data_IF_206780263439
#
_entry.id   IF_206780263439
#
_cell.length_a   1.000
_cell.length_b   1.000
_cell.length_c   1.000
_cell.angle_alpha   90.00
_cell.angle_beta   90.00
_cell.angle_gamma   90.00
#
_symmetry.space_group_name_H-M   'P 1'
#
loop_
_entity.id
_entity.type
_entity.pdbx_description
1 polymer ?
#
# COMPACT_ATOMS: atom_id res chain seq x y z
N UNK A 1 3.03 4.14 33.77
CA UNK A 1 2.79 3.27 32.69
C UNK A 1 3.72 2.82 32.25
N UNK A 2 4.96 2.45 32.50
CA UNK A 2 6.14 1.75 31.82
C UNK A 2 6.00 1.15 30.52
N UNK A 3 6.08 1.58 29.17
CA UNK A 3 5.84 0.60 27.97
C UNK A 3 6.89 -0.26 28.15
N UNK A 4 6.75 -1.10 28.07
CA UNK A 4 7.59 -2.74 28.27
C UNK A 4 7.53 -3.24 27.02
N UNK A 5 7.86 -2.45 25.91
CA UNK A 5 8.34 -2.88 24.39
C UNK A 5 9.44 -4.36 24.36
N UNK A 6 9.06 -5.48 23.75
CA UNK A 6 9.36 -6.30 23.72
C UNK A 6 10.65 -6.29 22.89
N UNK A 7 11.93 -6.58 23.64
CA UNK A 7 13.46 -6.33 22.66
C UNK A 7 13.84 -7.15 21.78
N UNK A 8 12.81 -7.73 21.03
CA UNK A 8 12.99 -8.36 19.72
C UNK A 8 12.51 -6.78 19.05
N UNK A 9 12.25 -5.61 19.31
CA UNK A 9 11.61 -4.25 18.58
C UNK A 9 12.84 -3.31 18.78
N UNK A 10 13.75 -3.73 19.21
CA UNK A 10 15.02 -2.72 19.90
C UNK A 10 14.78 -1.92 18.50
N UNK A 11 14.30 -0.73 18.49
CA UNK A 11 14.47 0.62 18.03
C UNK A 11 15.79 0.60 17.75
N UNK A 12 16.81 1.08 16.50
CA UNK A 12 18.22 1.00 16.31
C UNK A 12 18.34 1.70 17.54
N UNK A 13 19.58 1.97 18.35
CA UNK A 13 20.18 2.99 19.66
C UNK A 13 19.73 4.03 19.43
N UNK A 14 19.84 5.11 20.17
CA UNK A 14 19.40 6.29 20.31
C UNK A 14 20.17 7.28 19.31
N UNK A 15 21.29 6.54 19.32
CA UNK A 15 22.58 7.36 18.41
C UNK A 15 22.47 7.21 17.32
N UNK A 16 21.89 6.08 16.43
CA UNK A 16 21.13 5.48 15.35
C UNK A 16 19.75 6.04 14.91
N UNK A 17 18.95 6.53 15.25
CA UNK A 17 17.40 6.91 15.48
C UNK A 17 17.83 8.28 14.29
N UNK A 18 17.09 8.61 13.17
CA UNK A 18 16.90 9.83 12.76
C UNK A 18 16.75 11.01 13.90
N UNK A 19 17.51 12.00 14.26
CA UNK A 19 17.37 12.87 14.70
C UNK A 19 16.02 13.87 14.21
N UNK A 20 15.18 13.62 14.71
CA UNK A 20 14.37 14.45 13.82
C UNK A 20 14.36 16.02 13.81
N UNK A 21 15.14 16.89 12.46
CA UNK A 21 15.41 17.58 12.67
C UNK A 21 13.81 18.29 12.27
N UNK A 22 13.72 19.09 13.25
CA UNK A 22 12.25 19.72 13.07
C UNK A 22 12.93 20.76 12.02
N UNK A 23 12.81 20.86 11.26
CA UNK A 23 12.62 22.03 9.96
C UNK A 23 11.12 22.20 9.89
N UNK A 24 11.10 24.05 9.91
CA UNK A 24 9.91 24.85 9.29
C UNK A 24 10.05 24.33 7.88
N UNK A 25 9.33 23.45 7.62
CA UNK A 25 9.51 22.80 5.87
C UNK A 25 7.70 23.59 6.22
N UNK A 26 8.02 23.87 4.88
CA UNK A 26 6.05 24.69 4.61
C UNK A 26 5.56 23.70 4.64
N UNK A 27 4.26 23.98 4.50
CA UNK A 27 3.17 23.44 4.30
C UNK A 27 3.23 21.79 3.23
N UNK A 28 3.19 20.87 3.03
CA UNK A 28 2.91 19.79 2.33
C UNK A 28 1.91 19.99 1.00
N UNK A 29 2.87 20.11 -0.42
CA UNK A 29 1.65 20.46 -1.78
C UNK A 29 0.33 19.67 -1.31
N UNK A 30 -0.78 20.59 -1.33
CA UNK A 30 -1.97 19.94 -1.57
C UNK A 30 -2.70 20.35 -3.27
N UNK A 31 -3.15 19.06 -3.75
CA UNK A 31 -3.32 19.05 -5.24
C UNK A 31 -5.11 18.92 -5.39
N UNK A 32 -5.71 19.69 -6.40
CA UNK A 32 -7.20 19.56 -5.82
C UNK A 32 -7.13 19.18 -7.53
N UNK A 33 -8.03 18.00 -7.16
CA UNK A 33 -7.78 16.92 -8.72
C UNK A 33 -9.37 17.48 -9.18
N UNK A 34 -10.27 18.03 -8.37
CA UNK A 34 -11.85 18.42 -9.40
C UNK A 34 -11.51 18.49 -10.60
N UNK A 35 -10.43 19.45 -11.56
CA UNK A 35 -10.35 19.48 -12.98
C UNK A 35 -10.08 18.54 -13.78
N UNK A 36 -9.70 17.06 -13.26
CA UNK A 36 -9.60 15.61 -13.70
C UNK A 36 -11.37 14.91 -13.95
N UNK A 37 -11.72 15.30 -12.97
CA UNK A 37 -13.57 14.86 -13.01
C UNK A 37 -14.45 15.57 -13.95
N UNK A 38 -14.29 17.28 -14.26
CA UNK A 38 -14.54 18.50 -14.77
C UNK A 38 -14.88 18.41 -16.41
N UNK A 39 -13.72 17.56 -16.76
CA UNK A 39 -13.47 17.92 -17.96
C UNK A 39 -12.75 16.38 -18.36
N UNK A 40 -13.33 16.38 -20.10
CA UNK A 40 -12.84 15.09 -20.83
C UNK A 40 -11.38 15.23 -20.95
N UNK A 41 -10.73 13.92 -20.42
CA UNK A 41 -9.42 13.66 -20.97
C UNK A 41 -9.34 13.35 -22.38
N UNK A 42 -8.64 14.29 -23.08
CA UNK A 42 -8.88 14.34 -24.33
C UNK A 42 -7.33 13.15 -24.80
N UNK A 43 -7.97 12.46 -26.06
CA UNK A 43 -6.56 11.82 -26.28
C UNK A 43 -5.60 11.62 -26.64
N UNK A 44 -4.85 13.14 -26.95
CA UNK A 44 -3.68 13.69 -27.30
C UNK A 44 -3.19 14.73 -26.40
N UNK A 45 -1.79 14.70 -26.07
CA UNK A 45 -1.46 15.51 -24.98
C UNK A 45 -1.64 16.80 -25.57
N UNK A 46 -1.38 17.62 -26.63
CA UNK A 46 -1.66 18.59 -27.45
C UNK A 46 -2.78 19.41 -27.11
N UNK A 47 -3.91 19.23 -26.28
CA UNK A 47 -5.09 19.60 -26.95
C UNK A 47 -5.77 19.67 -24.82
N UNK A 48 -4.99 19.70 -24.16
CA UNK A 48 -5.31 19.58 -22.46
C UNK A 48 -6.38 20.73 -21.77
N UNK A 49 -6.96 21.17 -21.69
CA UNK A 49 -8.00 22.09 -21.11
C UNK A 49 -6.52 22.98 -19.90
N UNK A 50 -6.78 24.19 -20.01
CA UNK A 50 -5.97 25.23 -19.75
C UNK A 50 -5.87 24.60 -17.54
N UNK A 51 -7.37 24.32 -17.08
CA UNK A 51 -7.26 23.63 -16.23
C UNK A 51 -6.49 22.70 -15.76
N UNK A 52 -6.29 21.42 -16.41
CA UNK A 52 -5.52 20.65 -16.79
C UNK A 52 -4.46 20.88 -16.67
N UNK A 53 -3.79 21.58 -17.50
CA UNK A 53 -2.57 21.95 -17.69
C UNK A 53 -1.73 22.22 -16.58
N UNK A 54 -3.03 23.41 -16.12
CA UNK A 54 -2.28 23.93 -14.46
C UNK A 54 -2.50 22.58 -13.41
N UNK A 55 -2.76 22.31 -13.45
CA UNK A 55 -2.82 20.62 -12.30
C UNK A 55 -2.01 19.61 -12.46
N UNK A 56 -1.78 19.52 -14.14
CA UNK A 56 -0.25 18.85 -14.54
C UNK A 56 1.18 19.64 -14.19
N UNK A 57 0.87 20.92 -13.85
CA UNK A 57 2.58 21.72 -13.55
C UNK A 57 2.55 21.99 -12.20
N UNK A 58 1.12 21.32 -11.45
CA UNK A 58 1.44 21.48 -10.14
C UNK A 58 1.75 19.82 -9.65
N UNK A 59 1.22 19.17 -9.93
CA UNK A 59 1.59 17.95 -9.56
C UNK A 59 3.13 17.34 -10.43
N UNK A 60 3.80 18.20 -11.23
CA UNK A 60 5.44 18.59 -11.91
C UNK A 60 6.26 18.95 -10.54
N UNK A 61 5.49 20.47 -9.93
CA UNK A 61 6.25 20.78 -9.34
C UNK A 61 6.58 19.99 -7.93
N UNK A 62 5.13 19.37 -7.82
CA UNK A 62 5.41 19.32 -6.40
C UNK A 62 6.19 17.60 -6.38
N UNK A 63 6.08 16.98 -7.34
CA UNK A 63 7.09 16.01 -7.26
C UNK A 63 8.40 15.88 -7.48
N UNK A 64 8.78 17.15 -8.11
CA UNK A 64 10.14 17.83 -8.44
C UNK A 64 10.84 18.12 -6.75
N UNK A 65 9.59 19.37 -6.23
CA UNK A 65 10.31 20.09 -5.03
C UNK A 65 10.56 19.54 -4.05
N UNK A 66 9.11 18.13 -3.61
CA UNK A 66 8.53 17.32 -2.50
C UNK A 66 8.96 15.72 -2.61
N UNK A 67 8.88 15.37 -3.66
CA UNK A 67 8.74 14.02 -4.17
C UNK A 67 7.71 13.49 -3.74
N UNK A 68 6.66 13.78 -2.77
CA UNK A 68 4.94 13.69 -2.57
C UNK A 68 4.09 14.84 -2.08
N UNK A 69 3.03 14.24 -2.37
CA UNK A 69 1.67 15.54 -1.83
C UNK A 69 0.51 14.78 -1.60
N UNK A 70 -0.48 15.70 -0.98
CA UNK A 70 -1.57 15.05 -1.09
C UNK A 70 -2.35 15.17 -1.82
N UNK A 71 -3.77 14.39 -1.68
CA UNK A 71 -4.41 14.69 -2.68
C UNK A 71 -6.37 15.22 -1.94
N UNK A 72 -7.06 16.00 -2.95
CA UNK A 72 -8.23 16.59 -2.66
C UNK A 72 -8.93 16.52 -3.77
N UNK A 73 -10.38 16.10 -3.58
CA UNK A 73 -11.43 16.15 -4.63
C UNK A 73 -10.98 14.72 -5.61
N UNK A 74 -10.59 13.71 -5.25
CA UNK A 74 -9.97 12.86 -6.04
C UNK A 74 -11.51 11.76 -6.67
N UNK A 75 -12.52 12.00 -5.85
CA UNK A 75 -13.55 11.28 -6.76
C UNK A 75 -13.84 10.13 -5.93
N UNK A 76 -12.82 9.41 -5.69
CA UNK A 76 -12.91 8.01 -4.49
C UNK A 76 -14.38 8.61 -3.81
N UNK A 77 -15.53 7.70 -3.39
CA UNK A 77 -16.29 7.98 -2.80
C UNK A 77 -16.06 7.95 -1.11
N UNK A 78 -16.80 8.74 -0.37
CA UNK A 78 -16.42 8.12 1.05
C UNK A 78 -16.89 6.76 1.60
N UNK A 79 -17.81 6.57 1.55
CA UNK A 79 -18.47 5.51 1.89
C UNK A 79 -17.26 4.00 1.23
N UNK A 80 -16.80 4.28 0.49
CA UNK A 80 -15.81 3.31 0.00
C UNK A 80 -14.50 3.08 0.64
N UNK A 81 -13.72 4.41 1.28
CA UNK A 81 -13.06 4.68 1.80
C UNK A 81 -14.01 3.92 3.57
N UNK A 82 -14.38 4.21 3.99
CA UNK A 82 -14.85 3.83 5.11
C UNK A 82 -15.18 1.94 5.39
N UNK A 83 -15.90 1.50 3.69
CA UNK A 83 -15.56 -0.02 4.08
C UNK A 83 -14.14 -0.32 4.31
N UNK A 84 -13.12 0.04 3.49
CA UNK A 84 -12.17 -0.61 3.11
C UNK A 84 -11.14 -0.38 4.73
N UNK A 85 -11.69 0.84 5.18
CA UNK A 85 -11.06 0.81 6.12
C UNK A 85 -11.68 0.30 7.82
N UNK A 86 -12.77 -0.40 7.42
CA UNK A 86 -13.30 -1.26 8.20
C UNK A 86 -12.57 -2.57 8.04
N UNK A 87 -13.01 -3.36 6.67
CA UNK A 87 -12.63 -4.36 6.71
C UNK A 87 -10.90 -4.42 7.18
N UNK A 88 -10.06 -3.65 6.57
CA UNK A 88 -8.76 -3.45 7.76
C UNK A 88 -8.83 -3.88 9.19
N UNK A 89 -9.66 -3.03 9.86
CA UNK A 89 -9.38 -3.21 11.37
C UNK A 89 -10.32 -4.16 11.64
N UNK A 90 -11.05 -4.72 10.86
CA UNK A 90 -11.97 -6.12 11.31
C UNK A 90 -11.04 -7.41 10.78
N UNK A 91 -9.71 -7.28 10.38
CA UNK A 91 -8.88 -8.46 9.77
C UNK A 91 -7.59 -7.86 10.98
N UNK A 92 -7.19 -7.07 11.59
CA UNK A 92 -5.99 -6.71 12.36
C UNK A 92 -6.35 -6.70 13.57
N UNK A 93 -7.92 -6.76 14.07
CA UNK A 93 -8.74 -7.00 15.82
C UNK A 93 -8.28 -8.37 15.63
N UNK A 94 -8.69 -8.98 14.96
CA UNK A 94 -8.30 -10.65 15.02
C UNK A 94 -7.11 -11.13 15.80
N UNK A 95 -7.06 -12.66 16.41
CA UNK A 95 -6.05 -13.02 17.46
C UNK A 95 -4.94 -13.43 16.54
N UNK A 96 -3.82 -13.49 16.46
CA UNK A 96 -2.64 -13.65 15.59
C UNK A 96 -2.91 -15.10 15.08
N UNK A 97 -3.37 -16.02 15.34
CA UNK A 97 -3.33 -17.45 15.15
C UNK A 97 -4.26 -17.42 13.75
N UNK A 98 -5.41 -16.50 13.93
CA UNK A 98 -6.00 -16.23 12.79
C UNK A 98 -5.30 -15.25 11.50
N UNK A 99 -5.01 -14.31 12.05
CA UNK A 99 -3.84 -13.37 11.10
C UNK A 99 -3.05 -14.29 10.43
N UNK A 100 -2.31 -14.89 11.00
CA UNK A 100 -1.43 -16.28 10.25
C UNK A 100 -1.83 -17.26 9.48
N UNK A 101 -3.31 -17.61 9.62
CA UNK A 101 -3.38 -18.26 8.39
C UNK A 101 -3.82 -17.88 7.46
N UNK A 102 -3.08 -16.79 6.69
CA UNK A 102 -2.96 -16.28 5.43
C UNK A 102 -1.44 -15.36 5.35
N UNK A 103 -0.65 -15.95 5.77
CA UNK A 103 0.97 -15.55 6.35
C UNK A 103 1.59 -15.67 4.30
N UNK A 104 1.85 -14.47 4.09
CA UNK A 104 2.87 -14.83 3.32
C UNK A 104 4.12 -15.62 3.40
N UNK A 105 5.21 -16.26 2.16
CA UNK A 105 6.00 -16.99 2.27
C UNK A 105 7.00 -16.19 1.09
N UNK A 106 8.37 -16.82 1.20
CA UNK A 106 9.31 -16.70 -0.09
C UNK A 106 8.69 -17.69 -1.78
N UNK A 107 7.85 -17.94 -1.93
CA UNK A 107 7.18 -18.27 -3.35
C UNK A 107 6.07 -17.09 -3.18
N UNK A 108 5.08 -17.34 -1.86
CA UNK A 108 3.76 -16.23 -2.23
C UNK A 108 4.25 -15.16 -1.36
N UNK A 109 4.53 -13.85 -2.10
CA UNK A 109 5.09 -12.98 -1.20
C UNK A 109 3.38 -12.22 -0.86
N UNK A 110 2.25 -12.98 -1.05
CA UNK A 110 1.36 -11.86 -0.54
C UNK A 110 0.18 -12.10 0.60
N UNK A 111 -0.43 -11.53 1.79
CA UNK A 111 -1.05 -12.22 2.56
C UNK A 111 -0.37 -11.08 3.86
N UNK A 112 -0.43 -12.18 5.11
CA UNK A 112 -0.13 -11.19 6.11
C UNK A 112 1.22 -11.66 6.29
N UNK A 113 1.84 -10.17 7.07
CA UNK A 113 3.05 -10.60 7.31
C UNK A 113 3.18 -9.53 8.79
N UNK A 114 4.09 -10.35 9.51
CA UNK A 114 4.21 -9.26 11.26
C UNK A 114 6.02 -9.37 11.77
N UNK A 115 6.69 -9.54 10.84
CA UNK A 115 8.25 -9.94 10.72
C UNK A 115 9.30 -8.68 9.82
N UNK A 116 8.54 -7.85 9.10
CA UNK A 116 9.30 -6.74 8.37
C UNK A 116 10.08 -6.15 9.10
N UNK A 117 11.51 -6.16 8.17
CA UNK A 117 12.57 -5.57 8.17
C UNK A 117 12.63 -3.95 7.95
N UNK A 118 13.41 -3.39 8.19
CA UNK A 118 14.17 -2.03 7.75
C UNK A 118 15.41 -1.99 8.35
N UNK A 119 16.50 -1.67 7.57
CA UNK A 119 17.71 -1.88 7.56
C UNK A 119 18.09 -2.79 8.69
N UNK A 120 17.57 -4.57 8.94
CA UNK A 120 17.89 -5.63 10.06
C UNK A 120 17.62 -5.14 10.80
N UNK A 121 16.53 -4.17 10.94
CA UNK A 121 15.87 -4.21 12.60
C UNK A 121 14.47 -4.36 12.38
N UNK A 122 13.99 -4.85 12.78
CA UNK A 122 12.09 -5.52 12.73
C UNK A 122 11.45 -3.91 13.04
N UNK A 123 10.40 -4.26 12.16
CA UNK A 123 9.50 -2.91 12.21
C UNK A 123 8.76 -3.22 12.89
N UNK A 124 8.18 -1.79 13.48
CA UNK A 124 6.66 -1.97 14.75
C UNK A 124 5.36 -2.16 13.63
N UNK A 125 5.19 -3.04 13.13
CA UNK A 125 4.28 -2.84 12.00
C UNK A 125 4.25 -4.34 11.91
N UNK A 126 2.24 -4.65 11.60
CA UNK A 126 1.67 -5.81 10.98
C UNK A 126 1.53 -5.13 9.22
N UNK A 127 1.70 -6.01 8.45
CA UNK A 127 1.49 -6.04 6.98
C UNK A 127 0.28 -6.95 6.57
N UNK A 128 -0.40 -6.35 5.27
CA UNK A 128 -1.28 -7.34 4.97
C UNK A 128 -1.38 -7.18 2.98
N UNK A 129 -0.50 -7.59 2.02
CA UNK A 129 -0.14 -7.17 0.93
C UNK A 129 -1.11 -7.92 0.00
N UNK A 130 -1.82 -7.77 -1.12
CA UNK A 130 -2.42 -7.88 -2.11
C UNK A 130 -2.76 -7.45 -3.39
N UNK A 131 -2.89 -7.95 -4.64
CA UNK A 131 -2.80 -7.57 -5.96
C UNK A 131 -4.53 -7.43 -5.98
N UNK A 132 -4.77 -6.50 -7.07
CA UNK A 132 -5.84 -6.71 -7.70
C UNK A 132 -5.92 -7.68 -9.10
N UNK A 133 -5.26 -8.30 -9.65
CA UNK A 133 -5.47 -9.57 -10.43
C UNK A 133 -4.78 -10.26 -10.03
N UNK A 134 -5.60 -11.24 -10.34
CA UNK A 134 -5.64 -13.21 -9.85
C UNK A 134 -6.05 -13.83 -11.01
N UNK A 135 -4.57 -15.15 -11.51
CA UNK A 135 -3.64 -14.74 -10.31
C UNK A 135 -2.84 -12.93 -10.88
N UNK A 136 -1.99 -12.65 -10.29
CA UNK A 136 -1.38 -12.09 -10.91
C UNK A 136 0.58 -12.88 -11.07
N UNK A 137 0.36 -12.50 -12.68
CA UNK A 137 1.68 -12.64 -13.09
C UNK A 137 2.86 -11.79 -13.44
N UNK A 138 3.81 -12.36 -12.26
CA UNK A 138 5.16 -11.71 -12.53
C UNK A 138 6.52 -12.06 -12.73
N UNK A 139 7.66 -11.92 -13.32
CA UNK A 139 8.60 -12.10 -12.72
C UNK A 139 8.98 -13.42 -12.06
N UNK A 140 9.67 -14.37 -12.44
CA UNK A 140 10.46 -15.20 -11.39
C UNK A 140 11.61 -15.09 -10.68
N UNK A 141 12.13 -14.36 -11.32
CA UNK A 141 13.43 -13.59 -10.43
C UNK A 141 13.72 -12.39 -11.21
N UNK A 142 14.07 -11.47 -11.01
CA UNK A 142 15.16 -9.89 -11.02
C UNK A 142 16.38 -10.31 -12.20
N UNK A 143 16.80 -11.39 -11.69
CA UNK A 143 17.85 -11.78 -12.88
C UNK A 143 18.09 -11.41 -14.26
N UNK A 144 19.10 -10.37 -14.71
CA UNK A 144 18.76 -10.27 -15.79
C UNK A 144 19.11 -11.39 -17.12
N UNK A 145 17.96 -11.46 -17.98
CA UNK A 145 17.91 -12.54 -19.11
C UNK A 145 17.07 -13.55 -18.28
N UNK A 146 16.63 -13.94 -17.15
CA UNK A 146 15.87 -14.69 -17.02
C UNK A 146 14.44 -14.08 -17.46
N UNK A 147 13.40 -15.17 -18.06
CA UNK A 147 12.03 -14.65 -18.74
C UNK A 147 11.18 -15.75 -18.04
N UNK A 148 11.36 -16.36 -17.09
CA UNK A 148 10.57 -17.36 -16.36
C UNK A 148 9.27 -16.62 -15.83
N UNK A 149 8.13 -16.74 -15.96
CA UNK A 149 6.97 -15.80 -14.87
C UNK A 149 6.46 -17.07 -13.97
N UNK A 150 5.96 -16.52 -13.09
CA UNK A 150 5.22 -16.96 -11.98
C UNK A 150 4.07 -16.43 -11.88
N UNK A 151 2.76 -17.36 -11.31
CA UNK A 151 1.73 -16.84 -10.54
C UNK A 151 1.54 -16.26 -9.17
N UNK A 152 1.48 -15.65 -8.74
CA UNK A 152 1.01 -15.17 -7.33
C UNK A 152 -0.17 -14.82 -7.03
N UNK A 153 -0.93 -15.15 -5.67
CA UNK A 153 -2.12 -15.65 -5.66
C UNK A 153 -2.50 -15.26 -4.19
N UNK A 154 -3.68 -14.11 -4.28
CA UNK A 154 -4.05 -13.31 -3.19
C UNK A 154 -4.48 -14.58 -1.97
N UNK A 155 -4.08 -14.52 -0.65
CA UNK A 155 -4.63 -15.08 0.38
C UNK A 155 -5.41 -14.46 1.22
N UNK A 156 -6.84 -14.68 0.79
CA UNK A 156 -7.57 -13.96 1.61
C UNK A 156 -8.42 -14.91 2.98
N UNK A 157 -8.60 -14.32 4.12
CA UNK A 157 -8.89 -14.64 5.27
C UNK A 157 -10.44 -15.14 5.45
N UNK A 158 -10.63 -16.36 5.80
CA UNK A 158 -11.72 -17.18 5.17
C UNK A 158 -12.66 -16.75 6.12
N UNK A 159 -12.11 -16.34 7.37
CA UNK A 159 -13.53 -15.59 8.32
C UNK A 159 -14.46 -13.72 8.25
N UNK A 160 -13.44 -13.42 6.96
CA UNK A 160 -14.11 -12.41 6.52
C UNK A 160 -14.52 -12.43 5.05
N UNK A 161 -14.93 -13.90 4.69
CA UNK A 161 -15.47 -14.16 3.04
C UNK A 161 -16.83 -13.66 3.43
N UNK A 162 -17.29 -12.41 3.16
CA UNK A 162 -18.56 -12.70 2.98
C UNK A 162 -19.33 -13.53 1.81
N UNK A 163 -20.50 -13.98 1.38
CA UNK A 163 -21.26 -14.90 0.41
C UNK A 163 -20.74 -14.31 -0.71
N UNK A 164 -20.71 -13.40 -1.46
CA UNK A 164 -20.08 -13.12 -2.62
C UNK A 164 -19.12 -13.25 -3.66
N UNK A 165 -17.78 -13.99 -3.07
CA UNK A 165 -16.63 -14.41 -3.74
C UNK A 165 -17.44 -15.94 -4.28
N UNK A 166 -16.74 -16.39 -5.72
CA UNK A 166 -16.71 -17.26 -5.59
C UNK A 166 -15.87 -18.54 -5.48
N UNK A 167 -16.53 -19.36 -4.76
CA UNK A 167 -15.42 -20.29 -4.14
C UNK A 167 -14.73 -21.08 -4.95
N UNK A 168 -13.29 -21.02 -4.83
CA UNK A 168 -11.93 -22.30 -4.78
C UNK A 168 -10.85 -21.53 -5.34
N UNK A 169 -9.88 -22.18 -4.44
CA UNK A 169 -9.09 -23.08 -4.70
C UNK A 169 -8.47 -23.61 -3.15
N UNK A 170 -9.08 -24.60 -2.60
CA UNK A 170 -8.08 -25.67 -1.53
C UNK A 170 -7.16 -26.14 -2.20
N UNK A 171 -5.83 -25.67 -2.10
CA UNK A 171 -4.40 -27.13 -2.80
C UNK A 171 -5.04 -28.02 -1.78
N UNK A 172 -5.40 -29.53 -2.32
CA UNK A 172 -5.04 -30.91 -2.22
C UNK A 172 -3.62 -30.80 -2.27
N UNK A 173 -3.07 -31.38 -1.03
CA UNK A 173 -1.25 -31.51 -1.23
C UNK A 173 -1.21 -32.76 -2.03
#
# INVERSE_FOLDING_TARGET
>A
MGFNADSSFILQDTEHRPKPAISDAGSIPLVDLSPLLATPIPDGVDEAPPALSGLVEQVEAACRGWGFFQVINHGVPIELLERVQAAARGFFVLPSEEKRRVIRDEENPLGYYDAEHTRNVRDWIEVFDFTLEEPAVVPASTEPGDRRLQEIWNQWPAILLTSERPVKNTRKA
#
